data_IF_966136453135
#
_entry.id   IF_966136453135
#
_cell.length_a   1.000
_cell.length_b   1.000
_cell.length_c   1.000
_cell.angle_alpha   90.00
_cell.angle_beta   90.00
_cell.angle_gamma   90.00
#
_symmetry.space_group_name_H-M   'P 1'
#
loop_
_entity.id
_entity.type
_entity.pdbx_description
1 polymer ?
#
# COMPACT_ATOMS: atom_id res chain seq x y z
N UNK A 1 -5.49 -20.39 7.24
CA UNK A 1 -5.48 -19.40 5.54
C UNK A 1 -6.83 -17.99 6.58
N UNK A 2 -5.86 -17.16 6.18
CA UNK A 2 -6.95 -15.71 6.59
C UNK A 2 -7.92 -16.06 5.32
N UNK A 3 -8.71 -15.48 5.18
CA UNK A 3 -10.25 -15.14 4.32
C UNK A 3 -9.69 -14.05 3.41
N UNK A 4 -9.61 -14.49 2.21
CA UNK A 4 -9.45 -13.67 0.99
C UNK A 4 -10.33 -12.18 1.72
N UNK A 5 -10.48 -11.17 2.19
CA UNK A 5 -10.82 -9.74 2.43
C UNK A 5 -12.05 -9.40 0.89
N UNK A 6 -13.26 -9.94 1.16
CA UNK A 6 -14.18 -9.69 -0.17
C UNK A 6 -14.71 -8.09 0.34
N UNK A 7 -13.97 -7.50 -0.76
CA UNK A 7 -13.93 -5.76 -0.46
C UNK A 7 -14.31 -5.95 -2.16
N UNK A 8 -15.45 -4.45 -1.90
CA UNK A 8 -15.74 -3.77 -2.97
C UNK A 8 -15.18 -3.64 -3.87
N UNK A 9 -14.61 -2.73 -4.79
CA UNK A 9 -14.21 -2.03 -5.80
C UNK A 9 -14.05 -0.46 -4.98
N UNK A 10 -14.70 0.13 -4.24
CA UNK A 10 -15.09 1.49 -3.11
C UNK A 10 -13.97 0.99 -1.91
N UNK A 11 -13.97 -0.24 -1.56
CA UNK A 11 -13.42 -0.20 -0.17
C UNK A 11 -11.89 -0.78 -0.59
N UNK A 12 -11.56 -1.19 -1.69
CA UNK A 12 -10.20 -1.37 -2.88
C UNK A 12 -9.64 -0.22 -2.97
N UNK A 13 -10.45 1.08 -3.21
CA UNK A 13 -9.87 2.31 -3.31
C UNK A 13 -9.49 3.15 -2.38
N UNK A 14 -10.61 2.96 -1.22
CA UNK A 14 -10.17 3.68 0.44
C UNK A 14 -8.79 2.84 0.51
N UNK A 15 -8.68 1.60 0.67
CA UNK A 15 -7.91 0.66 0.91
C UNK A 15 -6.33 0.89 0.61
N UNK A 16 -6.49 1.54 -0.62
CA UNK A 16 -5.29 1.80 -1.55
C UNK A 16 -4.73 3.21 -1.24
N UNK A 17 -5.70 4.02 -1.31
CA UNK A 17 -5.19 5.51 -0.63
C UNK A 17 -4.50 5.66 0.64
N UNK A 18 -5.61 5.03 1.47
CA UNK A 18 -5.03 4.32 2.80
C UNK A 18 -3.75 3.92 3.06
N UNK A 19 -3.31 2.55 2.15
CA UNK A 19 -1.69 2.26 1.89
C UNK A 19 -0.89 2.83 1.33
N UNK A 20 -1.29 3.85 0.40
CA UNK A 20 0.16 4.64 -0.11
C UNK A 20 0.55 5.73 0.37
N UNK A 21 -1.03 6.68 1.34
CA UNK A 21 -0.33 7.53 2.57
C UNK A 21 0.19 7.09 3.81
N UNK A 22 0.01 6.08 4.27
CA UNK A 22 1.10 4.74 4.86
C UNK A 22 2.25 4.96 4.89
N UNK A 23 2.47 4.36 3.37
CA UNK A 23 3.99 4.22 2.81
C UNK A 23 4.74 5.37 2.98
N UNK A 24 3.73 6.47 2.39
CA UNK A 24 4.53 7.97 2.43
C UNK A 24 4.86 8.56 3.63
N UNK A 25 4.17 8.05 4.95
CA UNK A 25 4.45 8.53 6.55
C UNK A 25 5.82 7.50 7.12
N UNK A 26 5.79 5.97 6.72
CA UNK A 26 6.75 5.31 7.22
C UNK A 26 8.10 5.44 6.39
N UNK A 27 8.04 6.37 4.99
CA UNK A 27 9.48 6.63 4.89
C UNK A 27 10.01 7.72 5.07
N UNK A 28 9.04 9.11 5.53
CA UNK A 28 9.43 10.08 6.47
C UNK A 28 9.57 9.25 8.24
N UNK A 29 9.21 8.46 8.93
CA UNK A 29 9.31 7.93 10.03
C UNK A 29 10.69 7.57 9.71
N UNK A 30 11.02 6.69 8.99
CA UNK A 30 12.30 5.45 9.00
C UNK A 30 13.70 6.57 8.68
N UNK A 31 13.35 7.80 7.83
CA UNK A 31 14.47 8.36 7.82
C UNK A 31 14.71 9.60 8.93
N UNK A 32 13.78 9.71 9.98
CA UNK A 32 14.03 10.53 10.49
C UNK A 32 14.25 9.79 12.16
N UNK A 33 14.14 8.44 12.38
CA UNK A 33 14.00 7.59 13.18
C UNK A 33 15.71 7.46 13.76
N UNK A 34 15.76 7.51 15.21
CA UNK A 34 17.57 7.81 15.53
C UNK A 34 17.68 5.99 15.77
N UNK A 35 16.71 5.20 16.67
CA UNK A 35 17.19 4.43 16.95
C UNK A 35 17.08 3.09 16.02
N UNK A 36 18.16 2.47 15.79
CA UNK A 36 17.89 0.96 15.08
C UNK A 36 17.02 0.28 15.01
N UNK A 37 16.68 -0.29 16.14
CA UNK A 37 15.73 -1.19 16.61
C UNK A 37 14.12 -0.79 16.21
N UNK A 38 13.56 0.54 16.25
CA UNK A 38 12.61 1.08 15.99
C UNK A 38 12.62 1.56 14.19
N UNK A 39 13.96 1.63 14.30
CA UNK A 39 14.10 1.91 12.40
C UNK A 39 13.46 0.55 11.49
N UNK A 40 13.72 -0.44 12.35
CA UNK A 40 13.66 -1.77 11.94
C UNK A 40 12.85 -2.31 11.83
N UNK A 41 11.79 -1.82 12.81
CA UNK A 41 10.25 -2.52 13.05
C UNK A 41 9.20 -1.06 11.79
N UNK A 42 9.85 -0.40 11.63
CA UNK A 42 9.34 0.17 10.81
C UNK A 42 9.46 0.03 9.58
N UNK A 43 10.61 -0.21 9.20
CA UNK A 43 11.00 -0.88 7.86
C UNK A 43 9.96 -2.30 7.60
N UNK A 44 9.96 -3.42 8.33
CA UNK A 44 8.97 -4.19 8.29
C UNK A 44 7.69 -4.15 8.22
N UNK A 45 7.20 -3.08 8.88
CA UNK A 45 6.00 -2.43 8.67
C UNK A 45 5.88 -1.86 7.18
N UNK A 46 6.89 -1.02 6.92
CA UNK A 46 7.21 -0.56 5.15
C UNK A 46 6.85 -1.76 4.60
N UNK A 47 7.26 -2.81 4.70
CA UNK A 47 7.34 -4.33 3.65
C UNK A 47 5.87 -4.61 3.81
N UNK A 48 5.45 -4.94 4.81
CA UNK A 48 3.85 -5.19 4.97
C UNK A 48 2.78 -4.44 4.09
N UNK A 49 3.10 -3.15 4.17
CA UNK A 49 2.47 -2.06 3.52
C UNK A 49 2.47 -2.11 1.68
N UNK A 50 3.96 -2.19 1.42
CA UNK A 50 3.96 -2.42 -0.01
C UNK A 50 3.61 -3.94 -0.26
N UNK A 51 3.76 -5.20 0.35
CA UNK A 51 2.87 -6.46 0.23
C UNK A 51 1.56 -6.36 -0.12
N UNK A 52 1.26 -5.38 1.17
CA UNK A 52 -0.51 -5.41 1.06
C UNK A 52 -0.91 -4.18 -0.35
N UNK A 53 -0.34 -3.44 -0.70
CA UNK A 53 -0.60 -2.96 -1.65
C UNK A 53 -0.77 -3.44 -3.34
N UNK A 54 0.55 -4.25 -3.38
CA UNK A 54 0.71 -5.46 -4.33
C UNK A 54 -0.27 -6.38 -4.77
N UNK A 55 -1.04 -7.10 -3.54
CA UNK A 55 -1.91 -7.87 -3.40
C UNK A 55 -3.18 -6.92 -3.98
N UNK A 56 -3.52 -5.79 -3.49
CA UNK A 56 -4.76 -5.48 -3.63
C UNK A 56 -4.88 -5.05 -5.04
N UNK A 57 -3.59 -4.62 -6.26
CA UNK A 57 -2.97 -4.00 -7.06
C UNK A 57 -3.51 -5.62 -8.18
N UNK A 58 -2.99 -6.64 -7.52
CA UNK A 58 -2.98 -8.16 -8.56
C UNK A 58 -4.73 -8.42 -8.07
N UNK A 59 -5.61 -8.43 -7.27
CA UNK A 59 -6.75 -8.93 -6.88
C UNK A 59 -7.77 -8.05 -7.86
N UNK A 60 -7.43 -6.58 -8.82
CA UNK A 60 -8.25 -5.36 -8.95
C UNK A 60 -7.54 -4.84 -9.97
N UNK A 61 -7.11 -5.69 -11.10
CA UNK A 61 -6.32 -5.10 -12.03
C UNK A 61 -7.66 -4.05 -13.45
N UNK A 62 -8.54 -4.01 -12.82
CA UNK A 62 -9.47 -3.11 -13.88
C UNK A 62 -9.06 -1.51 -13.46
N UNK A 63 -7.97 -1.21 -13.02
CA UNK A 63 -7.97 -0.15 -12.41
C UNK A 63 -6.55 0.80 -13.38
N UNK A 64 -6.69 -0.23 -14.58
CA UNK A 64 -5.10 -0.19 -15.37
C UNK A 64 -5.70 0.75 -16.51
N UNK A 65 -6.67 0.91 -17.09
CA UNK A 65 -7.30 1.34 -17.95
C UNK A 65 -7.85 2.74 -18.61
N UNK A 66 -7.09 3.79 -17.77
CA UNK A 66 -7.69 5.36 -18.63
C UNK A 66 -6.05 5.75 -18.76
N UNK A 67 -5.64 5.05 -19.27
CA UNK A 67 -4.49 6.01 -20.38
C UNK A 67 -4.98 5.73 -21.84
N UNK A 68 -5.41 7.49 -21.61
CA UNK A 68 -5.61 8.78 -22.34
C UNK A 68 -5.55 7.76 -23.81
N UNK A 69 -6.71 8.22 -25.16
CA UNK A 69 -6.61 8.55 -26.43
C UNK A 69 -5.97 9.85 -26.38
N UNK A 70 -5.03 10.64 -27.35
CA UNK A 70 -4.90 11.43 -28.16
C UNK A 70 -5.37 11.45 -29.58
N UNK A 71 -6.28 11.84 -30.34
CA UNK A 71 -6.62 12.68 -31.70
C UNK A 71 -5.04 13.18 -32.33
#
# INVERSE_FOLDING_TARGET
>A
MVPLLDLSQNECALLLELLERERADLHCEIRHTRFADVRDVLREKRCLVEALLNKIQQTSPEVSETQLDPL
#
